data_IF_610290380015
#
_entry.id   IF_610290380015
#
_cell.length_a   1.000
_cell.length_b   1.000
_cell.length_c   1.000
_cell.angle_alpha   90.00
_cell.angle_beta   90.00
_cell.angle_gamma   90.00
#
_symmetry.space_group_name_H-M   'P 1'
#
loop_
_entity.id
_entity.type
_entity.pdbx_description
1 polymer ?
#
# COMPACT_ATOMS: atom_id res chain seq x y z
N UNK A 1 -0.18 6.56 6.48
CA UNK A 1 0.07 5.87 8.04
C UNK A 1 -0.80 4.95 7.90
N UNK A 2 -0.48 3.81 9.37
CA UNK A 2 -1.31 2.57 9.58
C UNK A 2 -2.15 2.65 10.55
N UNK A 3 -3.15 2.80 11.26
CA UNK A 3 -4.13 3.25 12.25
C UNK A 3 -5.07 2.34 12.32
N UNK A 4 -5.92 2.32 13.51
CA UNK A 4 -7.27 1.87 14.16
C UNK A 4 -7.34 1.43 15.84
N UNK A 5 -8.86 0.89 15.67
CA UNK A 5 -8.91 1.51 17.26
C UNK A 5 -8.12 -0.27 17.95
N UNK A 6 -8.47 -1.44 16.82
CA UNK A 6 -7.74 -2.62 17.47
C UNK A 6 -6.23 -2.65 17.14
N UNK A 7 -5.52 -2.78 17.52
CA UNK A 7 -3.77 -3.06 17.15
C UNK A 7 -3.74 -4.48 16.83
N UNK A 8 -3.10 -4.82 15.35
CA UNK A 8 -3.26 -6.04 15.03
C UNK A 8 -1.54 -6.18 14.33
N UNK A 9 -0.80 -4.41 14.46
CA UNK A 9 0.69 -4.83 13.96
C UNK A 9 1.64 -4.12 14.83
N UNK A 10 2.94 -3.81 14.89
CA UNK A 10 3.28 -3.03 16.59
C UNK A 10 3.59 -2.00 15.76
N UNK A 11 3.67 -1.53 14.58
CA UNK A 11 3.73 0.10 14.04
C UNK A 11 2.41 0.77 13.75
N UNK A 12 1.15 -0.15 14.07
CA UNK A 12 0.03 0.72 14.16
C UNK A 12 -0.16 1.59 15.17
N UNK A 13 -0.85 2.93 14.59
CA UNK A 13 -0.98 3.81 15.46
C UNK A 13 -2.20 3.83 15.97
N UNK A 14 -2.61 4.57 17.13
CA UNK A 14 -4.08 4.93 17.50
C UNK A 14 -4.63 6.07 16.80
N UNK A 15 -5.83 5.83 16.33
CA UNK A 15 -6.70 6.96 15.58
C UNK A 15 -5.88 8.39 16.06
N UNK A 16 -6.26 9.31 17.74
CA UNK A 16 -5.61 10.59 18.08
C UNK A 16 -3.91 10.28 17.40
N UNK A 17 -3.48 9.50 17.79
CA UNK A 17 -2.05 9.31 17.30
C UNK A 17 -2.02 9.94 15.55
N UNK A 18 -2.98 9.44 14.44
CA UNK A 18 -2.93 9.88 13.21
C UNK A 18 -4.15 10.87 12.60
N UNK A 19 -4.86 11.03 13.58
CA UNK A 19 -5.88 12.22 13.23
C UNK A 19 -4.62 13.75 13.41
N UNK A 20 -3.69 13.37 14.71
CA UNK A 20 -2.74 14.71 15.37
C UNK A 20 -1.58 14.69 13.48
N UNK A 21 -1.25 13.33 12.96
CA UNK A 21 -0.49 13.34 12.09
C UNK A 21 -1.21 14.18 10.84
N UNK A 22 -2.19 13.67 10.81
CA UNK A 22 -3.09 13.97 9.41
C UNK A 22 -3.03 15.86 8.97
N UNK A 23 -3.28 16.01 10.49
CA UNK A 23 -3.67 17.49 10.54
C UNK A 23 -2.57 18.29 10.74
N UNK A 24 -1.12 17.93 10.97
CA UNK A 24 -0.22 18.07 10.79
C UNK A 24 0.71 17.99 9.47
N UNK A 25 0.18 17.74 8.33
CA UNK A 25 0.73 17.57 6.98
C UNK A 25 0.51 19.07 6.37
N UNK A 26 1.71 18.95 5.14
CA UNK A 26 1.24 20.31 4.64
C UNK A 26 -0.26 19.70 3.81
N UNK A 27 -1.19 21.31 3.61
CA UNK A 27 -2.40 21.08 2.94
C UNK A 27 -2.41 20.24 1.51
N UNK A 28 -1.02 20.10 1.05
CA UNK A 28 -1.48 19.66 -0.75
C UNK A 28 -0.92 18.00 -0.70
N UNK A 29 -0.44 17.75 0.96
CA UNK A 29 -0.32 16.46 0.96
C UNK A 29 -1.18 15.40 1.01
N UNK A 30 -0.86 14.31 0.28
CA UNK A 30 -2.78 13.56 -0.10
C UNK A 30 -2.23 12.26 1.13
N UNK A 31 -3.46 12.53 1.83
CA UNK A 31 -3.53 11.54 3.41
C UNK A 31 -3.74 9.90 3.38
N UNK A 32 -2.85 8.81 3.65
CA UNK A 32 -2.90 7.87 3.11
C UNK A 32 -3.15 7.24 4.38
N UNK A 33 -4.59 6.68 4.61
CA UNK A 33 -4.85 5.70 5.60
C UNK A 33 -4.56 4.31 5.32
N UNK A 34 -3.78 3.33 5.86
CA UNK A 34 -3.96 1.86 6.02
C UNK A 34 -4.29 1.21 6.89
N UNK A 35 -5.14 0.16 6.40
CA UNK A 35 -5.90 -0.55 7.08
C UNK A 35 -5.36 -2.15 6.72
N UNK A 36 -5.10 -2.98 7.64
CA UNK A 36 -5.56 -4.40 7.40
C UNK A 36 -6.62 -5.15 8.03
N UNK A 37 -7.75 -4.40 8.96
CA UNK A 37 -8.68 -4.78 9.22
C UNK A 37 -9.57 -6.00 7.89
N UNK A 38 -10.25 -7.03 8.19
CA UNK A 38 -11.20 -7.51 7.29
C UNK A 38 -12.52 -7.40 7.82
N UNK A 39 -12.84 -6.50 8.59
CA UNK A 39 -14.49 -5.91 8.92
C UNK A 39 -14.58 -4.80 8.23
N UNK A 40 -15.89 -4.81 7.46
CA UNK A 40 -16.42 -3.57 6.90
C UNK A 40 -17.02 -2.19 7.97
N UNK A 41 -17.54 -3.25 9.59
CA UNK A 41 -17.71 -2.30 10.56
C UNK A 41 -16.82 -1.83 11.00
N UNK A 42 -16.11 -2.77 11.50
CA UNK A 42 -14.60 -1.94 11.91
C UNK A 42 -13.96 -0.90 11.22
N UNK A 43 -13.77 -0.83 9.83
CA UNK A 43 -13.37 0.06 9.10
C UNK A 43 -14.20 1.30 8.89
N UNK A 44 -15.73 1.42 9.10
CA UNK A 44 -16.30 1.91 8.60
C UNK A 44 -16.13 3.25 10.53
N UNK A 45 -16.04 2.57 11.42
CA UNK A 45 -16.06 3.06 12.68
C UNK A 45 -14.29 3.81 13.27
N UNK A 46 -13.53 3.46 12.44
CA UNK A 46 -12.37 3.60 12.50
C UNK A 46 -12.26 5.16 11.18
N UNK A 47 -12.67 4.81 10.32
CA UNK A 47 -12.84 6.67 9.45
C UNK A 47 -14.07 7.15 9.44
N UNK A 48 -15.26 6.84 10.64
CA UNK A 48 -15.76 7.86 11.20
C UNK A 48 -14.94 8.98 11.93
N UNK A 49 -13.89 8.26 12.61
CA UNK A 49 -13.01 9.37 13.62
C UNK A 49 -12.21 9.91 12.53
N UNK A 50 -11.18 8.95 12.01
CA UNK A 50 -10.03 9.79 11.15
C UNK A 50 -10.50 9.06 9.33
N UNK A 51 -10.97 10.39 8.50
CA UNK A 51 -11.05 10.14 7.45
C UNK A 51 -9.91 10.72 6.62
N UNK A 52 -8.90 9.59 6.24
CA UNK A 52 -8.21 10.12 4.94
C UNK A 52 -8.86 10.76 3.60
N UNK A 53 -7.97 11.04 2.58
CA UNK A 53 -8.27 11.22 1.34
C UNK A 53 -8.45 10.01 0.65
N UNK A 54 -7.20 8.66 0.76
CA UNK A 54 -7.45 7.55 0.61
C UNK A 54 -7.24 6.65 1.72
N UNK A 55 -7.69 5.68 1.68
CA UNK A 55 -7.89 4.21 2.30
C UNK A 55 -7.30 3.52 1.66
N UNK A 56 -5.64 3.07 1.91
CA UNK A 56 -5.23 1.71 1.42
C UNK A 56 -5.69 0.27 2.46
N UNK A 57 -6.17 -0.44 1.42
CA UNK A 57 -6.82 -2.10 1.91
C UNK A 57 -5.41 -2.67 1.53
N UNK A 58 -5.03 -2.77 3.07
CA UNK A 58 -3.65 -3.53 2.30
C UNK A 58 -3.45 -5.33 3.43
N UNK A 59 -4.52 -5.27 4.25
CA UNK A 59 -5.04 -6.66 4.26
C UNK A 59 -4.99 -7.91 3.83
N UNK A 60 -5.53 -9.19 4.09
CA UNK A 60 -6.21 -10.38 3.11
C UNK A 60 -6.79 -9.45 2.45
N UNK A 61 -7.07 -9.58 0.90
CA UNK A 61 -7.69 -8.90 -0.37
C UNK A 61 -8.85 -10.04 -0.59
N UNK A 62 -8.88 -11.31 0.18
CA UNK A 62 -10.20 -11.99 0.33
C UNK A 62 -11.22 -11.32 1.08
N UNK A 63 -10.48 -10.68 2.40
CA UNK A 63 -11.43 -10.36 3.50
C UNK A 63 -12.32 -9.10 3.35
N UNK A 64 -12.19 -8.33 2.33
CA UNK A 64 -13.23 -7.15 1.79
C UNK A 64 -13.77 -7.01 0.58
N UNK A 65 -14.66 -7.93 0.18
CA UNK A 65 -15.08 -8.05 -1.13
C UNK A 65 -15.42 -6.80 -1.94
N UNK A 66 -15.44 -6.62 -3.48
CA UNK A 66 -15.22 -5.90 -4.30
C UNK A 66 -16.87 -4.69 -3.80
N UNK A 67 -17.79 -5.55 -3.07
CA UNK A 67 -18.91 -5.13 -3.20
C UNK A 67 -19.40 -3.99 -1.97
N UNK A 68 -18.57 -4.74 -0.59
CA UNK A 68 -18.02 -3.85 0.40
C UNK A 68 -16.99 -2.78 0.49
N UNK A 69 -16.13 -2.92 -0.85
CA UNK A 69 -15.27 -1.71 -0.83
C UNK A 69 -16.44 -0.74 -1.76
N UNK A 70 -17.21 -1.12 -2.49
CA UNK A 70 -18.36 -0.38 -3.17
C UNK A 70 -19.16 0.26 -2.35
N UNK A 71 -19.46 -0.56 -1.16
CA UNK A 71 -20.19 0.22 0.16
C UNK A 71 -19.41 1.24 0.94
N UNK A 72 -18.78 1.14 1.03
CA UNK A 72 -17.65 2.03 1.74
C UNK A 72 -17.48 3.34 0.86
N UNK A 73 -17.25 3.22 -0.48
CA UNK A 73 -17.31 4.65 -0.96
C UNK A 73 -18.69 5.29 -0.95
N UNK A 74 -19.64 4.49 -0.74
CA UNK A 74 -21.52 5.11 -0.91
C UNK A 74 -21.45 5.75 0.91
N UNK A 75 -20.75 5.02 1.90
CA UNK A 75 -20.67 6.07 3.17
C UNK A 75 -19.87 6.91 3.31
N UNK A 76 -18.68 7.22 2.26
CA UNK A 76 -17.84 7.98 2.41
C UNK A 76 -17.69 8.64 1.06
N UNK A 77 -18.31 9.39 0.71
CA UNK A 77 -18.73 9.95 -0.65
C UNK A 77 -17.30 10.82 -0.73
N UNK A 78 -16.22 10.38 -1.75
CA UNK A 78 -15.02 11.61 -1.83
C UNK A 78 -13.57 10.64 -1.14
N UNK A 79 -14.15 9.77 -0.74
CA UNK A 79 -13.27 8.61 -0.26
C UNK A 79 -12.65 8.13 -1.48
N UNK A 80 -11.36 7.86 -1.91
CA UNK A 80 -10.57 7.36 -2.45
C UNK A 80 -10.04 5.85 -1.96
N UNK A 81 -10.01 4.33 -2.91
CA UNK A 81 -9.64 3.60 -2.00
C UNK A 81 -8.36 2.82 -3.46
N UNK A 82 -7.31 2.65 -2.24
CA UNK A 82 -6.03 1.99 -3.15
C UNK A 82 -6.03 0.34 -2.19
N UNK A 83 -6.64 -0.62 -3.67
CA UNK A 83 -6.45 -1.96 -2.78
C UNK A 83 -4.83 -2.54 -3.32
N UNK A 84 -4.45 -2.94 -2.51
CA UNK A 84 -3.06 -4.03 -2.33
C UNK A 84 -3.67 -5.37 -3.09
N UNK A 85 -2.47 -5.48 -4.33
CA UNK A 85 -2.56 -6.60 -5.27
C UNK A 85 -1.09 -7.46 -4.80
N UNK A 86 -1.64 -8.35 -3.83
CA UNK A 86 -0.53 -9.02 -3.67
C UNK A 86 0.23 -10.16 -4.80
N UNK A 87 1.97 -9.86 -4.89
CA UNK A 87 2.60 -11.10 -5.62
C UNK A 87 3.46 -11.77 -5.23
N UNK A 88 3.07 -12.79 -5.13
CA UNK A 88 3.85 -13.83 -4.56
C UNK A 88 5.36 -14.19 -5.39
N UNK A 89 6.50 -14.18 -4.14
CA UNK A 89 7.95 -13.80 -3.98
C UNK A 89 8.05 -15.74 -4.96
N UNK A 90 8.83 -15.79 -5.92
CA UNK A 90 9.78 -17.18 -6.47
C UNK A 90 8.40 -17.57 -7.47
N UNK A 91 7.33 -17.15 -7.60
CA UNK A 91 6.01 -17.64 -8.17
C UNK A 91 6.04 -17.19 -9.48
N UNK A 92 5.76 -17.88 -10.99
CA UNK A 92 5.84 -17.10 -12.01
C UNK A 92 4.61 -16.80 -12.43
N UNK A 93 4.31 -15.70 -13.32
CA UNK A 93 3.27 -14.99 -13.34
C UNK A 93 1.73 -15.92 -13.63
N UNK A 94 1.91 -17.09 -14.79
CA UNK A 94 1.06 -17.95 -14.77
C UNK A 94 0.68 -18.51 -13.07
N UNK A 95 1.28 -18.75 -12.30
CA UNK A 95 0.82 -19.82 -11.53
C UNK A 95 0.25 -18.06 -10.20
N UNK A 96 0.35 -16.91 -10.13
CA UNK A 96 -0.43 -15.54 -9.79
C UNK A 96 -1.66 -15.43 -9.94
N UNK A 97 -2.37 -14.96 -8.69
CA UNK A 97 -3.61 -14.73 -8.76
C UNK A 97 -3.90 -13.20 -9.11
N UNK A 98 -2.87 -12.22 -9.52
CA UNK A 98 -2.15 -10.80 -9.01
C UNK A 98 -3.57 -10.36 -10.21
N UNK A 99 -3.81 -11.14 -11.05
CA UNK A 99 -4.65 -10.54 -12.82
C UNK A 99 -5.79 -10.73 -12.27
N UNK A 100 -6.05 -11.83 -11.30
CA UNK A 100 -7.58 -11.91 -11.19
C UNK A 100 -8.15 -11.09 -10.35
N UNK A 101 -7.26 -10.72 -9.14
CA UNK A 101 -7.57 -9.84 -8.54
C UNK A 101 -7.86 -8.21 -9.01
N UNK A 102 -6.91 -8.21 -9.65
CA UNK A 102 -6.84 -6.65 -10.48
C UNK A 102 -8.52 -6.75 -11.17
N UNK A 103 -8.47 -7.76 -11.83
CA UNK A 103 -10.35 -7.93 -12.52
C UNK A 103 -11.07 -7.81 -11.52
N UNK A 104 -11.17 -8.27 -10.43
CA UNK A 104 -12.48 -8.35 -9.50
C UNK A 104 -12.64 -6.98 -9.13
N UNK A 105 -11.04 -6.21 -9.10
CA UNK A 105 -11.25 -4.80 -7.63
C UNK A 105 -11.11 -3.77 -8.89
N UNK A 106 -10.93 -3.53 -9.89
CA UNK A 106 -10.79 -2.32 -10.92
C UNK A 106 -11.85 -1.93 -11.31
N UNK A 107 -13.08 -1.76 -11.06
CA UNK A 107 -14.30 -1.31 -10.90
C UNK A 107 -14.50 -0.63 -9.74
N UNK A 108 -13.80 -1.02 -8.56
CA UNK A 108 -14.03 -0.31 -7.24
C UNK A 108 -13.11 0.49 -7.07
N UNK A 109 -11.56 0.40 -6.90
CA UNK A 109 -10.53 0.65 -7.08
C UNK A 109 -10.18 2.20 -7.50
N UNK A 110 -9.70 3.17 -6.84
CA UNK A 110 -9.15 4.10 -7.79
C UNK A 110 -7.81 4.06 -7.77
N UNK A 111 -7.01 3.02 -6.67
CA UNK A 111 -5.39 3.23 -6.89
C UNK A 111 -5.19 1.02 -6.87
N UNK A 112 -4.12 0.90 -7.38
CA UNK A 112 -3.52 -0.41 -7.07
C UNK A 112 -2.16 0.00 -6.66
N UNK A 113 -1.89 -0.65 -4.84
CA UNK A 113 -0.49 -1.14 -4.84
C UNK A 113 0.20 -2.65 -5.26
N UNK A 114 0.56 -2.70 -6.23
CA UNK A 114 1.51 -3.96 -5.92
C UNK A 114 2.82 -4.31 -5.30
N UNK A 115 2.56 -5.08 -4.06
CA UNK A 115 3.47 -5.76 -3.01
C UNK A 115 3.69 -6.79 -2.83
N UNK A 116 4.93 -7.08 -3.18
CA UNK A 116 5.59 -8.63 -2.53
C UNK A 116 4.99 -8.54 -0.90
N UNK A 117 4.17 -10.23 -1.48
CA UNK A 117 3.92 -11.37 -0.52
C UNK A 117 4.80 -12.37 -0.12
N UNK A 118 5.55 -12.00 1.03
CA UNK A 118 5.79 -13.53 1.11
C UNK A 118 5.42 -15.05 1.51
N UNK A 119 5.92 -16.13 0.84
CA UNK A 119 5.05 -17.38 0.80
C UNK A 119 4.68 -17.99 2.31
N UNK A 120 5.05 -17.73 3.51
CA UNK A 120 4.70 -18.16 5.06
C UNK A 120 4.22 -16.98 5.34
N UNK A 121 3.96 -15.58 4.75
CA UNK A 121 3.25 -14.74 5.74
C UNK A 121 1.59 -14.10 5.80
N UNK A 122 1.07 -14.51 6.99
CA UNK A 122 -0.26 -13.33 6.65
C UNK A 122 -0.18 -12.22 6.24
N UNK A 123 0.93 -11.69 5.98
CA UNK A 123 0.77 -10.03 5.88
C UNK A 123 1.20 -9.95 4.69
N UNK A 124 0.84 -8.72 4.08
CA UNK A 124 1.14 -7.84 2.63
C UNK A 124 2.06 -6.75 3.24
N UNK A 125 3.30 -7.05 2.23
CA UNK A 125 4.44 -5.98 2.43
C UNK A 125 4.90 -5.65 3.68
N UNK A 126 6.02 -4.56 3.87
CA UNK A 126 6.83 -4.62 4.93
C UNK A 126 8.10 -5.50 4.94
N UNK A 127 8.82 -6.83 4.39
CA UNK A 127 9.46 -7.79 4.18
C UNK A 127 10.69 -6.90 3.68
N UNK A 128 10.53 -5.82 3.10
CA UNK A 128 11.91 -5.52 2.08
C UNK A 128 12.51 -6.48 1.42
N UNK A 129 11.53 -7.64 0.50
CA UNK A 129 11.90 -8.71 -0.52
C UNK A 129 11.04 -8.22 -1.92
N UNK A 130 12.13 -8.65 -2.61
CA UNK A 130 11.34 -8.12 -3.87
C UNK A 130 10.99 -9.30 -4.71
N UNK A 131 10.22 -9.27 -5.76
CA UNK A 131 10.06 -10.36 -6.68
C UNK A 131 10.22 -9.54 -8.01
N UNK A 132 9.72 -10.61 -9.10
CA UNK A 132 9.71 -10.80 -10.52
C UNK A 132 9.33 -9.25 -11.06
N UNK A 133 9.96 -8.32 -11.35
CA UNK A 133 9.31 -6.93 -12.32
C UNK A 133 8.24 -6.95 -13.30
N UNK A 134 8.72 -8.09 -13.94
CA UNK A 134 7.50 -8.38 -15.57
C UNK A 134 6.33 -8.21 -15.14
N UNK A 135 6.00 -9.12 -13.81
CA UNK A 135 4.77 -9.52 -12.85
C UNK A 135 4.04 -7.56 -12.46
N UNK A 136 4.18 -6.95 -12.69
CA UNK A 136 4.39 -5.61 -12.15
C UNK A 136 3.67 -4.80 -13.32
N UNK A 137 4.83 -5.06 -14.41
CA UNK A 137 4.45 -4.78 -15.89
C UNK A 137 3.18 -5.33 -16.62
N UNK A 138 3.20 -6.82 -16.41
CA UNK A 138 2.02 -7.76 -16.86
C UNK A 138 0.70 -6.97 -16.10
N UNK A 139 0.62 -6.86 -14.92
CA UNK A 139 -0.24 -6.19 -13.93
C UNK A 139 -0.69 -4.82 -14.79
N UNK A 140 0.05 -3.66 -14.71
CA UNK A 140 0.20 -2.32 -15.19
C UNK A 140 -0.46 -2.74 -16.65
N UNK A 141 0.04 -3.40 -17.45
CA UNK A 141 -0.70 -3.33 -18.67
C UNK A 141 -1.81 -3.85 -18.64
N UNK A 142 -2.49 -4.59 -17.71
CA UNK A 142 -3.77 -5.61 -17.64
C UNK A 142 -4.85 -4.73 -17.46
N UNK A 143 -4.58 -3.22 -17.01
CA UNK A 143 -6.17 -2.64 -16.29
C UNK A 143 -5.47 -1.27 -16.46
N UNK A 144 -6.65 -0.04 -16.25
CA UNK A 144 -6.61 1.52 -16.53
C UNK A 144 -6.52 1.69 -15.01
N UNK A 145 -6.57 0.96 -14.40
CA UNK A 145 -6.60 1.95 -12.60
C UNK A 145 -4.99 1.79 -12.59
N UNK A 146 -4.67 3.64 -12.18
CA UNK A 146 -3.44 3.94 -11.80
C UNK A 146 -2.71 2.87 -10.42
N UNK A 147 -1.38 2.24 -11.01
CA UNK A 147 -0.72 1.32 -10.56
C UNK A 147 0.67 2.04 -9.71
N UNK A 148 0.81 1.64 -8.42
CA UNK A 148 2.28 2.18 -7.38
C UNK A 148 2.91 0.45 -7.37
N UNK A 149 3.88 0.42 -7.36
CA UNK A 149 4.76 -0.70 -7.06
C UNK A 149 5.55 -0.36 -5.41
N UNK A 150 5.39 -1.63 -4.94
CA UNK A 150 6.10 -1.76 -3.99
C UNK A 150 7.28 -2.53 -3.97
N UNK A 151 7.59 -3.49 -2.95
CA UNK A 151 8.15 -4.38 -2.43
C UNK A 151 9.27 -4.04 -2.92
N UNK A 152 10.46 -3.59 -1.32
CA UNK A 152 11.77 -3.99 -1.22
C UNK A 152 12.59 -2.67 -2.83
N UNK A 153 11.57 -1.72 -2.75
CA UNK A 153 12.32 -0.15 -3.75
C UNK A 153 13.24 0.46 -2.35
N UNK A 154 14.53 0.90 -3.32
CA UNK A 154 14.94 1.83 -2.13
C UNK A 154 15.54 2.80 -3.54
N UNK A 155 16.75 3.81 -2.96
CA UNK A 155 17.02 4.83 -4.16
C UNK A 155 18.22 4.01 -5.11
N UNK A 156 18.57 2.87 -4.41
CA UNK A 156 19.59 2.04 -5.63
C UNK A 156 18.58 1.55 -6.68
N UNK A 157 17.45 0.90 -6.58
CA UNK A 157 16.96 0.72 -7.19
C UNK A 157 15.68 1.09 -7.79
N UNK A 158 15.15 2.14 -7.58
CA UNK A 158 13.58 2.49 -8.16
C UNK A 158 14.02 3.10 -9.32
N UNK A 159 14.95 4.22 -9.94
CA UNK A 159 14.75 4.25 -10.98
C UNK A 159 14.96 3.19 -11.95
N UNK A 160 15.62 2.06 -11.77
CA UNK A 160 15.62 0.83 -12.72
C UNK A 160 14.16 0.23 -13.07
N UNK A 161 13.56 0.16 -11.32
CA UNK A 161 12.09 -0.42 -11.63
C UNK A 161 10.95 0.54 -12.19
N UNK A 162 11.08 1.90 -12.35
CA UNK A 162 10.47 2.75 -12.99
C UNK A 162 10.21 2.26 -14.56
N UNK A 163 11.62 2.63 -14.76
CA UNK A 163 12.12 2.42 -16.60
C UNK A 163 11.78 1.24 -16.71
N UNK A 164 12.05 0.00 -16.32
CA UNK A 164 11.26 -1.23 -16.48
C UNK A 164 9.68 -1.81 -16.78
N UNK A 165 8.75 -0.66 -15.39
CA UNK A 165 7.48 -1.01 -15.65
C UNK A 165 6.66 0.01 -15.72
N UNK A 166 6.92 1.21 -15.88
CA UNK A 166 6.21 2.55 -16.05
C UNK A 166 4.79 2.69 -15.48
N UNK A 167 5.18 2.48 -13.42
CA UNK A 167 4.14 2.56 -12.80
C UNK A 167 3.48 4.07 -12.69
N UNK A 168 2.18 4.16 -12.13
CA UNK A 168 1.90 5.75 -11.76
C UNK A 168 2.82 6.01 -11.05
N UNK A 169 3.38 5.23 -9.55
CA UNK A 169 4.08 5.95 -8.41
C UNK A 169 4.59 4.65 -7.73
N UNK A 170 5.66 5.21 -7.13
CA UNK A 170 6.25 3.92 -6.22
C UNK A 170 6.33 4.18 -4.73
N UNK A 171 6.46 3.01 -3.74
CA UNK A 171 6.10 2.87 -2.68
C UNK A 171 7.54 2.25 -1.88
N UNK A 172 8.00 2.97 -0.98
CA UNK A 172 9.16 2.37 0.13
C UNK A 172 8.75 2.24 1.30
N UNK A 173 8.69 1.18 2.59
CA UNK A 173 8.57 1.20 3.72
C UNK A 173 9.42 0.80 4.10
N UNK A 174 10.08 -0.34 4.04
CA UNK A 174 11.60 -0.95 5.00
C UNK A 174 12.75 -0.48 4.94
N UNK A 175 13.03 -0.12 3.44
CA UNK A 175 14.06 0.41 3.16
C UNK A 175 14.61 1.96 3.37
N UNK A 176 13.20 2.33 3.75
CA UNK A 176 13.57 3.79 3.80
C UNK A 176 13.59 4.33 5.73
N UNK A 177 13.72 3.31 6.61
CA UNK A 177 13.75 2.77 7.62
C UNK A 177 15.31 3.08 8.14
N UNK A 178 15.59 3.95 9.70
CA UNK A 178 16.65 3.59 10.50
C UNK A 178 17.18 1.97 9.87
N UNK A 179 18.48 1.53 10.09
CA UNK A 179 18.87 0.20 9.94
C UNK A 179 18.90 -0.28 11.43
N UNK A 180 19.05 0.18 12.84
CA UNK A 180 18.90 -0.02 14.14
C UNK A 180 17.71 0.06 14.61
N UNK A 181 16.53 -0.05 14.16
CA UNK A 181 15.51 0.08 15.05
C UNK A 181 14.72 -1.08 16.12
N UNK A 182 14.43 -0.63 16.73
CA UNK A 182 14.04 -1.75 17.71
C UNK A 182 12.87 -2.96 16.82
N UNK A 183 12.80 -4.10 17.26
CA UNK A 183 11.75 -5.58 16.50
C UNK A 183 10.87 -4.45 16.51
N UNK A 184 9.85 -4.55 15.69
CA UNK A 184 8.30 -4.28 15.28
C UNK A 184 8.19 -3.05 15.93
N UNK A 185 9.39 -2.03 15.76
CA UNK A 185 9.14 -0.11 15.33
C UNK A 185 9.43 0.09 13.97
N UNK A 186 8.74 1.05 13.63
CA UNK A 186 9.58 1.45 12.76
C UNK A 186 9.88 3.09 12.38
N UNK A 187 10.80 3.28 12.13
CA UNK A 187 11.27 5.29 12.15
C UNK A 187 11.64 5.64 10.38
N UNK A 188 11.42 6.59 10.28
CA UNK A 188 11.82 7.09 8.29
C UNK A 188 13.06 7.34 9.26
N UNK A 189 14.32 6.80 7.84
CA UNK A 189 15.46 7.87 7.98
C UNK A 189 15.20 8.96 6.94
N UNK A 190 15.03 10.53 7.27
CA UNK A 190 15.14 11.44 6.88
C UNK A 190 15.95 11.36 4.98
N UNK A 191 17.83 11.10 5.40
CA UNK A 191 18.02 10.98 4.39
C UNK A 191 17.66 9.58 3.66
N UNK A 192 17.76 8.57 3.66
CA UNK A 192 17.24 7.51 2.85
C UNK A 192 16.05 7.73 2.25
N UNK A 193 15.06 8.69 2.67
CA UNK A 193 13.22 9.00 2.51
C UNK A 193 13.89 10.22 1.24
N UNK A 194 14.88 11.32 1.65
CA UNK A 194 15.26 12.08 0.39
C UNK A 194 15.58 11.58 -0.82
N UNK A 195 16.67 10.64 -0.62
CA UNK A 195 17.72 9.84 -1.71
C UNK A 195 16.33 9.27 -2.23
N UNK A 196 15.59 8.55 -1.87
CA UNK A 196 14.63 7.79 -3.25
C UNK A 196 13.32 8.67 -3.45
N UNK A 197 13.42 9.37 -2.82
CA UNK A 197 12.85 10.91 -3.39
C UNK A 197 13.61 10.85 -4.65
N UNK A 198 14.36 11.86 -4.44
CA UNK A 198 15.11 11.99 -5.75
C UNK A 198 15.30 11.22 -6.82
N UNK A 199 15.95 9.71 -6.74
CA UNK A 199 16.24 9.10 -7.37
C UNK A 199 14.62 8.74 -7.78
N UNK A 200 13.42 8.49 -7.52
CA UNK A 200 12.43 8.77 -8.53
C UNK A 200 11.98 9.58 -9.01
N UNK A 201 12.10 10.85 -8.82
CA UNK A 201 12.03 12.05 -9.94
C UNK A 201 13.06 11.64 -11.12
N UNK A 202 13.94 11.18 -10.74
CA UNK A 202 15.16 11.76 -11.83
C UNK A 202 14.73 10.20 -12.79
N UNK A 203 14.10 9.51 -13.14
CA UNK A 203 13.84 7.91 -13.88
C UNK A 203 13.13 8.62 -14.95
#
# INVERSE_FOLDING_TARGET
>A
VSYGKIKRTPGQLTLERAKEIFEGVQPEAVKIGLTIAEDIEEITENLKEVLPDVLHLSGNIEGISPEQVRELKNRFPGLKIMQAIPVLQNVPLEEQKALEYVKQYEAVSDFFLIDTKADTANDIGATGLTHDRSIDRAIIESTSVPCIIAGGLDASNVAKAIAETRPYGVDSFSLTNFDHVEEGKSCKDPEKVKAFIEASLSA
#
